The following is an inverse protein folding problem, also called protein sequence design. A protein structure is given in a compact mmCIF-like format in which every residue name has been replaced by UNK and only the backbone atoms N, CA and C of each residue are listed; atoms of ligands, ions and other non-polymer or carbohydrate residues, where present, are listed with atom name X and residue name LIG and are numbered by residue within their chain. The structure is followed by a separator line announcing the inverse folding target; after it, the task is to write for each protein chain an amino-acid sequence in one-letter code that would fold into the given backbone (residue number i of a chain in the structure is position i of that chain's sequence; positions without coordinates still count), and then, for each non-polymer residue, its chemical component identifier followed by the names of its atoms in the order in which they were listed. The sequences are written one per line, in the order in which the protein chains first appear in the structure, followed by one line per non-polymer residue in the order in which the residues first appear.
data_IF_839558705095
#
_entry.id   IF_839558705095
#
_cell.length_a   1.000
_cell.length_b   1.000
_cell.length_c   1.000
_cell.angle_alpha   90.00
_cell.angle_beta   90.00
_cell.angle_gamma   90.00
#
_symmetry.space_group_name_H-M   'P 1'
#
loop_
_entity.id
_entity.type
_entity.pdbx_description
1 polymer ?
#
# COMPACT_ATOMS: atom_id res chain seq x y z
N UNK A 1 -46.95 -11.50 16.60
CA UNK A 1 -47.09 -10.43 15.52
C UNK A 1 -45.42 -10.39 15.39
N UNK A 2 -44.47 -11.20 14.54
CA UNK A 2 -43.14 -10.57 14.54
C UNK A 2 -43.10 -9.91 13.56
N UNK A 3 -42.34 -8.94 13.61
CA UNK A 3 -41.97 -8.18 13.09
C UNK A 3 -41.29 -8.45 12.35
N UNK A 4 -40.23 -9.47 11.06
CA UNK A 4 -39.56 -9.53 10.46
C UNK A 4 -38.69 -8.06 9.92
N UNK A 5 -37.16 -7.70 10.90
CA UNK A 5 -36.69 -7.14 10.02
C UNK A 5 -36.12 -7.35 9.12
N UNK A 6 -36.45 -6.42 8.00
CA UNK A 6 -36.23 -7.32 6.80
C UNK A 6 -35.00 -6.52 6.46
N UNK A 7 -33.93 -7.46 6.37
CA UNK A 7 -32.38 -7.19 6.18
C UNK A 7 -32.44 -6.66 4.67
N UNK A 8 -32.20 -5.51 4.58
CA UNK A 8 -32.50 -4.90 3.18
C UNK A 8 -30.78 -5.71 2.21
N UNK A 9 -31.74 -6.48 1.58
CA UNK A 9 -30.54 -6.85 0.57
C UNK A 9 -29.87 -6.15 -0.37
N UNK A 10 -28.20 -5.83 -0.44
CA UNK A 10 -27.81 -5.09 -0.87
C UNK A 10 -27.55 -5.80 -2.52
N UNK A 11 -28.74 -5.17 -2.79
CA UNK A 11 -28.97 -5.72 -4.28
C UNK A 11 -27.53 -5.03 -5.83
N UNK A 12 -26.61 -4.20 -5.17
CA UNK A 12 -25.88 -3.56 -6.25
C UNK A 12 -24.45 -4.25 -5.60
N UNK A 13 -24.36 -5.04 -5.04
CA UNK A 13 -22.97 -5.39 -4.95
C UNK A 13 -22.34 -6.25 -5.96
N UNK A 14 -21.51 -5.32 -6.85
CA UNK A 14 -20.11 -5.82 -7.55
C UNK A 14 -19.87 -7.23 -6.95
N UNK A 15 -19.73 -8.25 -7.57
CA UNK A 15 -18.48 -9.10 -7.59
C UNK A 15 -16.84 -8.65 -7.90
N UNK A 16 -15.73 -8.74 -7.15
CA UNK A 16 -14.83 -8.47 -7.72
C UNK A 16 -14.11 -9.23 -8.97
N UNK A 17 -14.39 -10.17 -9.28
CA UNK A 17 -13.95 -10.34 -10.45
C UNK A 17 -14.49 -9.55 -11.36
N UNK A 18 -16.15 -9.33 -11.74
CA UNK A 18 -16.40 -8.37 -12.18
C UNK A 18 -16.32 -7.13 -12.20
N UNK A 19 -15.60 -6.75 -11.51
CA UNK A 19 -14.82 -4.98 -11.42
C UNK A 19 -13.39 -5.29 -11.81
N UNK A 20 -12.44 -6.20 -11.77
CA UNK A 20 -11.22 -6.65 -12.15
C UNK A 20 -11.76 -6.94 -14.06
N UNK A 21 -12.42 -7.45 -14.46
CA UNK A 21 -12.84 -7.40 -15.50
C UNK A 21 -13.31 -5.85 -16.13
N UNK A 22 -14.28 -5.21 -15.52
CA UNK A 22 -14.42 -3.70 -16.32
C UNK A 22 -12.92 -2.92 -16.02
N UNK A 23 -11.87 -3.15 -15.12
CA UNK A 23 -10.90 -2.93 -15.22
C UNK A 23 -10.36 -2.98 -16.44
N UNK A 24 -10.37 -4.16 -16.88
CA UNK A 24 -9.23 -4.86 -18.44
C UNK A 24 -10.10 -4.56 -19.79
N UNK A 25 -11.40 -4.70 -19.59
CA UNK A 25 -11.67 -3.61 -20.73
C UNK A 25 -11.60 -2.11 -20.67
N UNK A 26 -11.66 -1.25 -19.58
CA UNK A 26 -11.17 0.02 -19.93
C UNK A 26 -9.58 0.22 -20.37
N UNK A 27 -8.78 -0.63 -19.15
CA UNK A 27 -7.22 -0.74 -19.99
C UNK A 27 -6.79 -2.03 -20.22
N UNK A 28 -7.13 -2.12 -21.64
CA UNK A 28 -6.71 -3.42 -21.78
C UNK A 28 -5.09 -4.09 -21.80
N UNK A 29 -3.91 -2.51 -22.28
CA UNK A 29 -2.64 -2.69 -22.37
C UNK A 29 -2.27 -2.48 -21.17
N UNK A 30 -2.87 -2.34 -19.79
CA UNK A 30 -2.32 -1.64 -18.76
C UNK A 30 -2.51 -3.19 -17.62
N UNK A 31 -3.55 -3.44 -18.03
CA UNK A 31 -3.79 -4.95 -17.05
C UNK A 31 -2.81 -6.07 -17.51
N UNK A 32 -2.18 -6.59 -16.74
CA UNK A 32 -0.75 -7.70 -16.97
C UNK A 32 -1.80 -9.07 -16.37
N UNK A 33 -1.99 -9.13 -15.55
CA UNK A 33 -2.84 -10.63 -14.86
C UNK A 33 -4.13 -9.78 -13.93
N UNK A 34 -4.94 -11.03 -14.02
CA UNK A 34 -5.90 -10.72 -13.10
C UNK A 34 -5.76 -12.33 -12.37
N UNK A 35 -5.90 -11.97 -10.62
CA UNK A 35 -5.57 -13.66 -10.09
C UNK A 35 -6.63 -13.49 -8.99
N UNK A 36 -6.92 -14.95 -9.15
CA UNK A 36 -8.13 -14.61 -7.62
C UNK A 36 -7.56 -15.99 -7.10
N UNK A 37 -6.94 -15.76 -5.46
CA UNK A 37 -6.70 -16.81 -4.86
C UNK A 37 -7.49 -16.23 -3.49
N UNK A 38 -8.11 -17.78 -2.61
CA UNK A 38 -8.90 -17.47 -1.65
C UNK A 38 -10.03 -16.73 -1.59
N UNK A 39 -10.57 -16.55 -2.99
CA UNK A 39 -11.79 -15.13 -2.59
C UNK A 39 -11.42 -14.07 -2.64
N UNK A 40 -10.01 -13.48 -2.89
CA UNK A 40 -8.97 -12.30 -3.14
C UNK A 40 -9.11 -12.15 -4.59
N UNK A 41 -9.33 -11.53 -5.44
CA UNK A 41 -9.00 -11.08 -6.41
C UNK A 41 -8.10 -9.69 -6.70
N UNK A 42 -7.21 -9.82 -7.17
CA UNK A 42 -6.40 -9.17 -7.48
C UNK A 42 -5.61 -8.48 -8.79
N UNK A 43 -5.60 -7.72 -9.51
CA UNK A 43 -5.37 -6.85 -10.68
C UNK A 43 -3.69 -6.62 -10.49
N UNK A 44 -2.89 -7.47 -11.47
CA UNK A 44 -1.91 -6.68 -11.68
C UNK A 44 -1.67 -6.02 -13.13
N UNK A 45 -1.05 -4.43 -12.34
CA UNK A 45 -1.34 -3.61 -13.68
C UNK A 45 0.28 -2.82 -13.97
N UNK A 46 0.60 -2.15 -15.26
CA UNK A 46 1.82 -1.30 -15.04
C UNK A 46 1.68 -0.09 -14.42
N UNK A 47 2.85 0.51 -14.14
CA UNK A 47 2.59 1.87 -13.03
C UNK A 47 2.28 3.07 -13.92
N UNK A 48 2.59 2.94 -15.00
CA UNK A 48 2.64 4.33 -15.90
C UNK A 48 1.10 5.21 -15.62
N UNK A 49 0.11 3.93 -15.72
CA UNK A 49 -1.20 4.42 -15.55
C UNK A 49 -2.23 4.44 -14.42
N UNK A 50 -1.42 3.94 -12.99
CA UNK A 50 -1.87 3.67 -11.18
C UNK A 50 -2.39 4.85 -11.66
N UNK A 51 -2.63 6.11 -11.57
CA UNK A 51 -3.73 7.34 -11.43
C UNK A 51 -5.14 7.14 -12.40
N UNK A 52 -4.81 7.22 -13.13
CA UNK A 52 -5.84 7.08 -14.12
C UNK A 52 -6.84 5.52 -13.53
N UNK A 53 -6.36 4.34 -13.65
CA UNK A 53 -7.00 3.16 -13.19
C UNK A 53 -7.89 3.87 -11.06
N UNK A 54 -6.75 4.11 -10.78
CA UNK A 54 -7.27 4.47 -9.31
C UNK A 54 -8.58 5.21 -9.42
N UNK A 55 -8.52 6.79 -10.23
CA UNK A 55 -9.24 7.74 -10.61
C UNK A 55 -10.47 6.83 -10.84
N UNK A 56 -10.53 5.84 -12.09
CA UNK A 56 -11.38 5.18 -12.54
C UNK A 56 -12.92 4.71 -11.34
N UNK A 57 -11.85 3.89 -10.59
CA UNK A 57 -12.03 2.78 -9.31
C UNK A 57 -13.05 3.79 -8.42
N UNK A 58 -12.63 5.12 -8.37
CA UNK A 58 -12.99 5.86 -7.03
C UNK A 58 -14.64 6.56 -7.55
N UNK A 59 -14.06 7.41 -8.88
CA UNK A 59 -15.22 8.03 -9.62
C UNK A 59 -16.16 7.21 -10.25
N UNK A 60 -15.75 5.52 -10.48
CA UNK A 60 -17.29 4.86 -11.61
C UNK A 60 -18.38 4.88 -10.65
N UNK A 61 -19.74 5.13 -10.74
CA UNK A 61 -20.46 4.85 -9.72
C UNK A 61 -21.01 3.63 -9.51
N UNK A 62 -21.07 2.43 -10.14
CA UNK A 62 -21.28 1.60 -9.92
C UNK A 62 -20.24 0.66 -8.81
N UNK A 63 -18.55 0.84 -9.07
CA UNK A 63 -17.61 0.49 -8.29
C UNK A 63 -17.51 1.36 -6.90
N UNK A 64 -17.21 2.92 -7.49
CA UNK A 64 -16.63 3.12 -6.08
C UNK A 64 -16.08 3.21 -4.96
N UNK A 65 -14.67 3.05 -5.30
CA UNK A 65 -14.05 2.79 -4.58
C UNK A 65 -13.22 4.07 -3.53
N UNK A 66 -14.30 4.42 -2.64
CA UNK A 66 -14.12 5.51 -1.74
C UNK A 66 -13.18 5.70 -0.61
N UNK A 67 -12.24 4.39 -0.42
CA UNK A 67 -11.41 4.05 0.65
C UNK A 67 -10.64 3.15 0.17
N UNK A 68 -9.35 4.05 0.63
CA UNK A 68 -7.79 2.53 0.66
C UNK A 68 -7.78 2.49 2.01
N UNK A 69 -7.67 1.20 2.29
CA UNK A 69 -7.89 0.41 3.25
C UNK A 69 -6.07 0.45 3.67
N UNK A 70 -5.26 0.45 2.65
CA UNK A 70 -4.08 -0.05 2.97
C UNK A 70 -3.42 0.03 1.30
N UNK A 71 -1.73 0.49 1.73
CA UNK A 71 -0.97 0.18 -0.05
C UNK A 71 0.03 0.11 1.33
N UNK A 72 0.98 -0.52 0.18
CA UNK A 72 2.21 -1.74 1.13
C UNK A 72 3.21 -1.32 -0.49
N UNK A 73 4.59 -1.48 -0.08
CA UNK A 73 5.78 -2.09 -0.88
C UNK A 73 5.80 -3.93 -1.01
N UNK A 74 6.38 -4.51 -1.65
CA UNK A 74 6.89 -5.54 -2.14
C UNK A 74 8.10 -5.69 -2.69
N UNK A 75 8.88 -6.62 -2.10
CA UNK A 75 10.41 -6.53 -2.66
C UNK A 75 10.37 -7.99 -3.27
N UNK A 76 11.03 -8.63 -4.55
CA UNK A 76 11.02 -9.50 -4.88
C UNK A 76 12.59 -9.84 -6.18
N UNK A 77 13.29 -9.53 -5.19
CA UNK A 77 14.75 -9.17 -5.85
C UNK A 77 15.35 -10.21 -6.86
N UNK A 78 14.21 -11.20 -7.61
CA UNK A 78 14.32 -12.09 -8.51
C UNK A 78 13.19 -11.72 -9.80
N UNK A 79 12.85 -11.30 -9.31
CA UNK A 79 12.12 -10.93 -10.77
C UNK A 79 12.09 -9.71 -11.59
N UNK A 80 11.48 -9.30 -12.65
CA UNK A 80 12.12 -8.91 -13.73
C UNK A 80 11.58 -6.70 -13.50
N UNK A 81 10.38 -7.31 -12.71
CA UNK A 81 9.58 -5.87 -11.63
C UNK A 81 10.13 -6.28 -10.46
N UNK A 82 11.14 -5.69 -9.68
CA UNK A 82 11.66 -5.95 -8.59
C UNK A 82 10.75 -5.20 -7.26
N UNK A 83 9.88 -4.26 -7.77
CA UNK A 83 9.14 -3.90 -6.28
C UNK A 83 7.48 -4.12 -7.24
N UNK A 84 6.51 -4.28 -5.93
CA UNK A 84 5.12 -4.46 -6.32
C UNK A 84 5.03 -3.67 -5.54
N UNK A 85 3.64 -2.58 -5.46
CA UNK A 85 2.96 -1.85 -4.83
C UNK A 85 1.67 -1.96 -5.04
N UNK A 86 1.15 -2.29 -3.42
CA UNK A 86 -0.03 -2.69 -3.58
C UNK A 86 -1.31 -1.76 -3.05
N UNK A 87 -2.10 -1.80 -3.71
CA UNK A 87 -3.37 -0.99 -3.29
C UNK A 87 -4.39 -1.97 -2.86
N UNK A 88 -4.99 -1.85 -1.25
CA UNK A 88 -6.20 -2.62 -0.87
C UNK A 88 -7.34 -1.14 -1.01
N UNK A 89 -8.06 -1.73 -1.85
CA UNK A 89 -8.91 -0.84 -2.16
C UNK A 89 -10.40 -1.22 -1.68
N UNK A 90 -11.68 -0.38 -1.03
CA UNK A 90 -13.09 -1.03 -0.55
C UNK A 90 -14.20 -0.09 -1.05
N UNK A 91 -15.01 -0.28 -1.41
CA UNK A 91 -16.40 0.75 -0.77
C UNK A 91 -17.33 0.19 -0.30
N UNK A 92 -17.20 1.79 0.76
CA UNK A 92 -18.60 2.00 1.83
C UNK A 92 -19.23 1.56 1.56
N UNK A 93 -19.82 2.45 0.75
CA UNK A 93 -21.15 1.98 0.20
C UNK A 93 -21.95 0.63 -0.32
N UNK A 94 -20.82 0.09 -1.38
CA UNK A 94 -20.93 -0.93 -2.13
C UNK A 94 -20.28 -2.46 -1.61
N UNK A 95 -19.59 -2.05 -0.34
CA UNK A 95 -18.75 -3.21 0.67
C UNK A 95 -18.19 -4.66 -0.05
N UNK A 96 -17.88 -4.28 -1.66
CA UNK A 96 -16.73 -4.79 -2.68
C UNK A 96 -15.49 -3.97 -2.22
N UNK A 97 -14.46 -5.11 -2.33
CA UNK A 97 -13.15 -4.76 -2.34
C UNK A 97 -12.29 -5.81 -3.58
N UNK A 98 -11.47 -4.65 -4.06
CA UNK A 98 -10.36 -5.19 -5.30
C UNK A 98 -9.04 -4.97 -4.57
N UNK A 99 -8.29 -5.67 -4.99
CA UNK A 99 -6.32 -5.23 -4.59
C UNK A 99 -5.80 -5.19 -5.91
N UNK A 100 -5.10 -3.84 -6.42
CA UNK A 100 -4.30 -3.60 -7.21
C UNK A 100 -2.71 -3.62 -7.01
N UNK A 101 -2.19 -4.23 -8.02
CA UNK A 101 -0.39 -4.73 -7.81
C UNK A 101 -0.23 -3.68 -8.88
N UNK A 102 0.50 -2.90 -8.70
CA UNK A 102 1.59 -2.07 -9.36
C UNK A 102 2.72 -2.15 -9.70
N UNK A 103 3.33 -2.92 -10.57
CA UNK A 103 4.57 -3.43 -10.69
C UNK A 103 5.96 -2.21 -10.85
N UNK A 104 6.86 -2.06 -10.10
CA UNK A 104 8.17 -1.06 -10.42
C UNK A 104 8.93 -1.59 -10.64
N UNK A 105 10.01 -1.64 -11.76
CA UNK A 105 11.19 -1.45 -11.68
C UNK A 105 12.44 -1.31 -11.02
N UNK A 106 13.55 -2.08 -10.94
CA UNK A 106 14.57 -2.12 -10.17
C UNK A 106 15.59 -0.74 -10.66
N UNK A 107 15.57 -0.72 -11.60
CA UNK A 107 16.22 0.82 -11.85
C UNK A 107 15.38 2.18 -12.05
N UNK A 108 14.04 1.81 -11.86
CA UNK A 108 13.68 3.44 -11.69
C UNK A 108 12.40 3.05 -10.66
N UNK A 109 12.36 2.55 -9.59
CA UNK A 109 11.62 2.73 -8.40
C UNK A 109 11.09 3.62 -8.57
N UNK A 110 9.98 4.24 -9.22
CA UNK A 110 9.15 5.44 -9.16
C UNK A 110 7.97 5.41 -9.77
N UNK A 111 6.76 5.44 -9.27
CA UNK A 111 5.06 5.63 -9.55
C UNK A 111 4.32 6.85 -9.45
N UNK A 112 3.62 6.73 -9.61
CA UNK A 112 2.26 8.37 -9.20
C UNK A 112 2.13 7.95 -8.36
N UNK A 113 2.02 9.41 -7.58
CA UNK A 113 0.90 9.35 -6.05
C UNK A 113 -0.48 9.45 -6.27
N UNK A 114 -1.07 8.97 -5.82
CA UNK A 114 -2.38 8.72 -5.37
C UNK A 114 -3.02 9.55 -4.30
N UNK A 115 -2.18 10.27 -3.88
CA UNK A 115 -2.83 11.37 -2.76
C UNK A 115 -4.02 11.94 -2.90
N UNK A 116 -3.90 12.61 -4.26
CA UNK A 116 -4.81 13.26 -4.55
C UNK A 116 -6.50 12.59 -4.90
N UNK A 117 -6.66 11.20 -4.80
CA UNK A 117 -7.63 10.21 -4.98
C UNK A 117 -7.99 10.37 -3.83
N UNK A 118 -6.98 9.33 -2.51
CA UNK A 118 -7.11 9.49 -1.34
C UNK A 118 -5.96 9.67 -0.08
N UNK A 119 -6.39 10.69 0.79
CA UNK A 119 -6.01 11.21 1.70
C UNK A 119 -5.09 10.90 1.99
N UNK A 120 -5.90 9.49 2.65
CA UNK A 120 -5.08 8.69 3.59
C UNK A 120 -3.93 8.14 2.85
N UNK A 121 -3.56 7.80 1.55
CA UNK A 121 -2.47 7.36 1.09
C UNK A 121 -1.56 8.46 1.41
N UNK A 122 -1.29 9.59 1.48
CA UNK A 122 0.28 10.11 2.37
C UNK A 122 0.95 9.30 3.34
N UNK A 123 0.37 8.67 4.17
CA UNK A 123 1.14 8.56 5.40
C UNK A 123 1.76 6.73 4.51
N UNK A 124 0.81 6.03 3.94
CA UNK A 124 1.34 4.60 3.87
C UNK A 124 2.19 4.55 2.35
N UNK A 125 2.15 5.80 1.37
CA UNK A 125 3.24 6.39 0.77
C UNK A 125 4.54 7.09 1.10
N UNK A 126 4.77 7.35 2.28
CA UNK A 126 5.62 7.80 3.00
C UNK A 126 6.51 6.63 3.71
N UNK A 127 5.68 5.33 4.08
CA UNK A 127 6.21 4.36 4.25
C UNK A 127 6.95 3.52 3.73
N UNK A 128 6.08 3.25 2.55
CA UNK A 128 6.65 2.60 1.21
C UNK A 128 8.27 3.04 0.86
N UNK A 129 7.68 4.12 0.89
CA UNK A 129 8.97 5.00 0.44
C UNK A 129 10.28 5.15 0.97
N UNK A 130 9.99 5.01 2.68
CA UNK A 130 11.23 4.84 3.34
C UNK A 130 11.68 3.58 4.07
N UNK A 131 10.92 2.77 3.53
CA UNK A 131 11.13 0.99 3.70
C UNK A 131 11.83 0.68 2.34
N UNK A 132 11.39 0.93 1.45
CA UNK A 132 11.57 0.24 0.34
C UNK A 132 12.70 1.49 -0.90
N UNK A 133 12.44 2.41 -0.70
CA UNK A 133 12.99 3.54 -1.50
C UNK A 133 11.77 3.30 -2.89
N UNK A 134 10.63 3.24 -2.90
CA UNK A 134 9.77 3.70 -4.24
C UNK A 134 9.43 5.11 -3.53
N UNK A 135 9.94 5.81 -5.17
CA UNK A 135 9.63 7.17 -5.03
C UNK A 135 8.29 7.52 -5.57
N UNK A 136 7.28 8.48 -5.26
CA UNK A 136 5.85 8.55 -5.53
C UNK A 136 5.97 9.79 -5.83
N UNK A 137 5.30 10.15 -7.29
CA UNK A 137 5.70 11.26 -7.91
C UNK A 137 4.48 11.90 -7.74
N UNK A 138 4.60 13.42 -7.49
CA UNK A 138 3.89 14.21 -7.23
C UNK A 138 3.23 14.24 -5.38
N UNK A 139 3.80 13.40 -4.82
CA UNK A 139 3.50 12.97 -3.22
C UNK A 139 3.82 14.99 -2.73
N UNK A 140 3.11 14.98 -1.95
CA UNK A 140 3.77 16.54 -1.25
C UNK A 140 4.23 16.89 -0.48
N UNK A 141 4.45 15.52 0.72
CA UNK A 141 5.95 15.72 1.17
C UNK A 141 6.18 14.14 1.27
N UNK A 142 7.07 13.99 0.91
CA UNK A 142 7.75 12.46 0.57
C UNK A 142 8.91 12.51 1.96
N UNK A 143 8.65 12.67 2.82
CA UNK A 143 9.87 12.81 3.92
C UNK A 143 9.93 11.57 4.60
N UNK A 144 10.91 10.80 5.66
CA UNK A 144 10.92 9.64 6.12
C UNK A 144 9.95 10.10 7.24
N UNK A 145 9.42 8.23 7.76
CA UNK A 145 8.29 8.74 8.72
C UNK A 145 7.95 7.89 10.19
N UNK A 146 9.30 6.68 9.30
CA UNK A 146 9.57 5.48 10.38
C UNK A 146 11.00 5.54 10.91
N UNK A 147 11.87 5.89 10.10
CA UNK A 147 13.32 5.99 10.37
C UNK A 147 13.66 6.81 10.52
N UNK A 148 14.39 7.21 11.03
CA UNK A 148 16.05 8.64 11.44
C UNK A 148 16.02 9.32 9.87
N UNK A 149 15.88 10.24 10.06
CA UNK A 149 16.61 11.41 8.59
C UNK A 149 18.09 10.79 8.16
N UNK A 150 18.94 10.27 9.09
CA UNK A 150 20.09 9.79 9.30
C UNK A 150 20.34 8.81 8.59
N UNK A 151 19.16 7.91 8.29
CA UNK A 151 19.67 6.16 8.36
C UNK A 151 19.46 5.82 6.99
N UNK A 152 20.48 5.06 7.17
CA UNK A 152 21.57 4.70 5.28
C UNK A 152 20.81 3.44 4.89
N UNK A 153 19.98 3.83 3.52
CA UNK A 153 19.21 2.08 2.99
C UNK A 153 17.94 2.29 3.28
N UNK A 154 17.26 1.56 2.79
CA UNK A 154 16.02 0.82 2.74
C UNK A 154 15.53 -0.54 3.54
N UNK A 155 15.25 -0.39 4.73
CA UNK A 155 15.15 -1.46 6.04
C UNK A 155 14.59 -3.05 5.27
N UNK A 156 13.41 -2.67 4.60
CA UNK A 156 12.73 -3.66 4.25
C UNK A 156 13.30 -4.66 2.82
N UNK A 157 13.72 -3.70 2.15
CA UNK A 157 14.94 -4.61 1.09
C UNK A 157 15.02 -6.06 1.46
N UNK A 158 15.23 -7.19 0.25
CA UNK A 158 15.41 -8.55 0.94
C UNK A 158 17.31 -8.02 0.64
N UNK A 159 17.70 -7.73 0.13
CA UNK A 159 20.00 -7.29 0.03
C UNK A 159 20.13 -6.27 1.57
N UNK A 160 19.10 -5.39 2.21
CA UNK A 160 19.43 -5.02 3.19
C UNK A 160 19.94 -5.62 4.39
N UNK A 161 20.95 -5.17 4.74
CA UNK A 161 21.84 -6.51 5.75
C UNK A 161 20.88 -6.47 7.09
N UNK A 162 21.17 -7.85 7.57
CA UNK A 162 19.89 -7.60 9.48
C UNK A 162 20.40 -6.79 10.35
N UNK A 163 21.76 -6.60 9.84
CA UNK A 163 22.97 -5.80 10.84
C UNK A 163 22.69 -4.27 10.40
N UNK A 164 22.12 -4.09 9.96
CA UNK A 164 22.14 -2.70 9.39
C UNK A 164 23.88 -2.37 8.45
N UNK A 165 23.61 -1.01 7.97
CA UNK A 165 24.94 -0.85 7.36
C UNK A 165 25.91 -0.54 7.78
N UNK A 166 27.47 -0.72 7.74
CA UNK A 166 28.35 -0.92 8.33
C UNK A 166 28.73 0.37 8.91
N UNK A 167 29.17 0.55 10.14
CA UNK A 167 29.54 1.96 10.48
C UNK A 167 28.50 2.91 10.99
N UNK A 168 27.07 2.72 10.70
CA UNK A 168 26.17 3.53 10.96
C UNK A 168 25.70 2.88 12.59
N UNK A 169 25.30 3.57 13.39
CA UNK A 169 25.35 3.80 14.53
C UNK A 169 24.03 4.86 15.05
N UNK A 170 22.92 4.61 15.99
CA UNK A 170 21.55 5.33 16.04
C UNK A 170 22.23 5.70 17.40
N UNK A 171 21.91 7.00 16.83
CA UNK A 171 22.52 8.00 18.12
C UNK A 171 21.66 7.92 19.28
N UNK A 172 19.98 7.88 19.19
CA UNK A 172 18.58 7.56 19.67
C UNK A 172 19.13 6.80 20.76
N UNK A 173 19.45 5.42 20.26
CA UNK A 173 19.93 4.32 21.64
C UNK A 173 21.20 4.48 22.80
N UNK A 174 21.89 5.73 22.93
CA UNK A 174 22.35 6.20 24.00
C UNK A 174 21.18 7.03 24.79
N UNK A 175 20.90 7.53 24.09
CA UNK A 175 19.82 8.45 25.04
C UNK A 175 18.69 7.32 25.63
N UNK A 176 18.09 6.52 24.74
CA UNK A 176 16.98 5.40 25.07
C UNK A 176 18.04 4.48 26.40
N UNK A 177 19.12 3.93 26.37
CA UNK A 177 19.59 3.24 27.65
C UNK A 177 19.80 4.09 28.80
N UNK A 178 20.14 5.41 28.62
CA UNK A 178 20.01 6.37 30.13
C UNK A 178 18.66 6.43 30.37
N UNK A 179 17.48 6.07 30.06
CA UNK A 179 16.09 6.18 30.14
C UNK A 179 15.87 5.20 31.12
N UNK A 180 16.29 4.01 30.38
CA UNK A 180 15.93 2.74 30.86
C UNK A 180 17.01 2.18 32.38
N UNK A 181 18.23 3.17 32.43
CA UNK A 181 18.96 2.63 33.66
C UNK A 181 18.31 3.09 34.74
N UNK A 182 17.58 3.93 34.83
CA UNK A 182 16.30 4.34 35.67
C UNK A 182 15.08 3.61 36.30
N UNK A 183 15.01 2.80 35.52
CA UNK A 183 14.03 1.95 35.43
C UNK A 183 13.73 0.27 36.43
N UNK A 184 15.18 0.78 37.09
CA UNK A 184 15.72 -0.37 38.31
C UNK A 184 14.80 -0.60 39.82
N UNK A 185 14.12 0.49 39.51
CA UNK A 185 13.15 1.35 41.27
C UNK A 185 11.51 0.62 40.70
N UNK A 186 11.06 0.13 39.79
CA UNK A 186 10.19 -0.63 39.87
C UNK A 186 9.67 -2.20 40.76
N UNK A 187 10.19 -1.84 41.85
CA UNK A 187 9.84 -3.48 42.61
C UNK A 187 8.21 -3.25 42.49
N UNK A 188 7.88 -3.60 42.32
CA UNK A 188 6.30 -4.08 42.66
C UNK A 188 6.36 -5.00 43.67
N UNK A 189 6.06 -4.64 44.84
CA UNK A 189 5.88 -5.28 46.40
C UNK A 189 4.27 -5.63 46.23
#
# INVERSE_FOLDING_TARGET
MHNAVHCTQYEDKMEPLEIADKIKEKFPLEVLEITNFRDQVSVSVKREKITDICLYLSEDPDIRMDYLSDLCGVDYPRKDYRFEVVYNLYSIKYRHRIRLKALVPADDPSIDSVVSIWRGANWHEREACDMFGIVFKGHPDLRRILMPDDWDGYPLRKDYPLEGTEGWEYRGYEEVKELHTHDDEWNIK
#
